data_IF_365821059333
#
_entry.id   IF_365821059333
#
_cell.length_a   1.000
_cell.length_b   1.000
_cell.length_c   1.000
_cell.angle_alpha   90.00
_cell.angle_beta   90.00
_cell.angle_gamma   90.00
#
_symmetry.space_group_name_H-M   'P 1'
#
loop_
_entity.id
_entity.type
_entity.pdbx_description
1 polymer ?
#
# COMPACT_ATOMS: atom_id res chain seq x y z
N UNK A 1 -28.21 4.28 36.47
CA UNK A 1 -26.94 3.70 36.09
C UNK A 1 -27.03 3.18 35.27
N UNK A 2 -27.10 3.10 33.94
CA UNK A 2 -26.94 2.70 32.70
C UNK A 2 -25.21 2.22 32.46
N UNK A 3 -25.36 0.75 32.50
CA UNK A 3 -24.66 -0.32 32.66
C UNK A 3 -23.63 -0.25 31.65
N UNK A 4 -22.38 -0.08 31.65
CA UNK A 4 -21.66 -0.52 30.02
C UNK A 4 -21.38 -1.89 30.34
N UNK A 5 -21.66 -1.94 29.18
CA UNK A 5 -22.24 -3.52 28.34
C UNK A 5 -20.57 -3.30 28.07
N UNK A 6 -19.56 -4.27 28.02
CA UNK A 6 -18.16 -4.35 27.47
C UNK A 6 -18.29 -4.25 25.99
N UNK A 7 -18.04 -4.01 25.08
CA UNK A 7 -17.51 -3.86 23.80
C UNK A 7 -17.80 -5.40 23.36
N UNK A 8 -17.64 -6.51 24.17
CA UNK A 8 -17.50 -7.66 23.68
C UNK A 8 -18.55 -8.35 23.63
N UNK A 9 -19.78 -7.87 24.56
CA UNK A 9 -21.10 -8.23 24.47
C UNK A 9 -22.25 -8.75 23.47
N UNK A 10 -22.18 -7.62 22.80
CA UNK A 10 -22.58 -7.23 21.40
C UNK A 10 -21.89 -8.56 20.84
N UNK A 11 -20.84 -8.93 20.42
CA UNK A 11 -20.36 -10.10 19.67
C UNK A 11 -21.01 -11.41 20.11
N UNK A 12 -21.18 -11.46 21.14
CA UNK A 12 -21.68 -12.76 21.92
C UNK A 12 -23.62 -12.86 21.41
N UNK A 13 -24.22 -12.07 21.25
CA UNK A 13 -25.64 -11.75 20.51
C UNK A 13 -25.68 -12.05 18.92
N UNK A 14 -24.47 -12.34 18.20
CA UNK A 14 -24.57 -12.53 16.77
C UNK A 14 -24.53 -14.40 16.71
N UNK A 15 -25.70 -14.60 16.28
CA UNK A 15 -25.85 -16.54 16.63
C UNK A 15 -24.91 -16.73 15.01
N UNK A 16 -24.05 -15.71 14.39
CA UNK A 16 -22.71 -16.82 13.93
C UNK A 16 -22.08 -15.97 13.50
N UNK A 17 -20.80 -16.28 13.60
CA UNK A 17 -19.49 -15.41 13.73
C UNK A 17 -19.09 -15.13 12.01
N UNK A 18 -18.79 -13.87 11.72
CA UNK A 18 -18.06 -13.25 11.02
C UNK A 18 -17.58 -14.23 9.99
N UNK A 19 -17.44 -14.52 8.44
CA UNK A 19 -16.62 -15.74 7.65
C UNK A 19 -15.83 -14.37 7.61
N UNK A 20 -14.36 -14.79 7.71
CA UNK A 20 -13.06 -13.96 7.00
C UNK A 20 -12.39 -14.96 6.58
N UNK A 21 -11.41 -14.80 5.37
CA UNK A 21 -10.17 -15.30 4.60
C UNK A 21 -9.44 -15.07 5.07
N UNK A 22 -8.13 -15.50 5.06
CA UNK A 22 -6.60 -15.45 5.11
C UNK A 22 -6.22 -15.60 3.71
N UNK A 23 -5.64 -14.65 3.12
CA UNK A 23 -5.17 -15.24 2.13
C UNK A 23 -3.40 -15.18 2.20
N UNK A 24 -2.68 -16.04 1.88
CA UNK A 24 -1.05 -16.27 1.75
C UNK A 24 -0.49 -15.82 1.25
N UNK A 25 0.68 -14.67 1.18
CA UNK A 25 1.34 -14.38 -0.09
C UNK A 25 3.18 -14.62 0.19
N UNK A 26 3.25 -15.27 1.75
CA UNK A 26 4.54 -14.96 2.11
C UNK A 26 5.11 -14.10 2.76
N UNK A 27 6.31 -13.69 3.27
CA UNK A 27 7.25 -12.81 3.82
C UNK A 27 7.34 -13.28 4.98
N UNK A 28 7.96 -12.43 6.03
CA UNK A 28 8.51 -12.54 7.29
C UNK A 28 7.76 -13.37 8.31
N UNK A 29 6.20 -13.10 8.09
CA UNK A 29 5.09 -13.65 8.87
C UNK A 29 5.44 -15.14 8.94
N UNK A 30 5.64 -16.01 7.53
CA UNK A 30 6.07 -16.84 7.13
C UNK A 30 7.15 -17.70 7.40
N UNK A 31 8.51 -16.94 7.10
CA UNK A 31 9.88 -17.50 7.51
C UNK A 31 10.43 -18.29 8.48
N UNK A 32 10.91 -19.23 8.30
CA UNK A 32 11.77 -19.59 8.98
C UNK A 32 13.29 -19.81 8.45
N UNK A 33 14.31 -20.04 9.55
CA UNK A 33 15.55 -20.51 9.41
C UNK A 33 15.79 -21.74 8.64
N UNK A 34 16.88 -21.71 7.43
CA UNK A 34 16.89 -22.40 6.55
C UNK A 34 18.56 -22.59 6.84
N UNK A 35 19.20 -23.95 7.24
CA UNK A 35 20.49 -24.37 7.76
C UNK A 35 21.47 -24.24 6.34
N UNK A 36 21.00 -24.73 5.34
CA UNK A 36 21.49 -25.15 3.60
C UNK A 36 21.75 -23.55 3.20
N UNK A 37 20.14 -23.01 3.26
CA UNK A 37 20.71 -21.42 2.89
C UNK A 37 21.13 -20.11 3.49
N UNK A 38 21.43 -20.98 5.03
CA UNK A 38 21.86 -19.84 6.04
C UNK A 38 21.33 -18.74 6.26
N UNK A 39 20.23 -18.35 5.80
CA UNK A 39 19.45 -17.80 6.59
C UNK A 39 17.61 -17.83 6.16
N UNK A 40 16.83 -17.12 6.42
CA UNK A 40 15.59 -17.20 6.53
C UNK A 40 14.67 -17.21 5.02
N UNK A 41 13.85 -18.08 4.79
CA UNK A 41 12.80 -18.53 3.48
C UNK A 41 11.45 -18.22 4.24
N UNK A 42 10.94 -17.76 3.30
CA UNK A 42 9.39 -17.90 2.89
C UNK A 42 9.19 -19.70 2.61
N UNK A 43 8.62 -20.32 4.03
CA UNK A 43 8.40 -21.91 3.97
C UNK A 43 6.75 -22.39 4.86
N UNK A 44 6.77 -21.40 5.76
CA UNK A 44 5.13 -21.77 6.19
C UNK A 44 4.01 -21.13 5.30
N UNK A 45 2.90 -22.02 5.20
CA UNK A 45 1.74 -22.01 4.33
C UNK A 45 1.03 -21.08 5.37
N UNK A 46 -0.26 -20.12 4.62
CA UNK A 46 -1.68 -19.56 5.53
C UNK A 46 -2.27 -20.19 6.35
N UNK A 47 -2.61 -21.51 6.09
CA UNK A 47 -2.58 -22.52 6.37
C UNK A 47 -2.52 -23.02 8.12
N UNK A 48 -1.07 -23.23 8.33
CA UNK A 48 -0.23 -23.19 9.33
C UNK A 48 0.22 -22.16 9.90
N UNK A 49 0.27 -20.79 9.36
CA UNK A 49 -0.51 -19.44 10.05
C UNK A 49 -1.37 -19.55 11.37
N UNK A 50 -2.40 -19.98 10.44
CA UNK A 50 -3.59 -19.69 10.51
C UNK A 50 -3.68 -20.43 12.27
N UNK A 51 -3.00 -22.07 11.90
CA UNK A 51 -3.40 -23.09 13.01
C UNK A 51 -2.28 -22.58 14.06
N UNK A 52 -1.30 -21.38 13.97
CA UNK A 52 -0.61 -21.83 14.42
C UNK A 52 -1.13 -19.87 16.16
N UNK A 53 -2.57 -19.57 15.65
CA UNK A 53 -3.30 -19.27 16.17
C UNK A 53 -4.58 -19.36 16.28
N UNK A 54 -4.80 -19.86 18.01
CA UNK A 54 -6.35 -21.11 17.84
C UNK A 54 -7.18 -19.49 18.05
N UNK A 55 -6.52 -18.18 19.16
CA UNK A 55 -7.90 -17.42 18.92
C UNK A 55 -8.59 -16.91 18.12
N UNK A 56 -7.82 -17.02 16.65
CA UNK A 56 -8.80 -16.58 15.60
C UNK A 56 -10.29 -17.01 15.65
N UNK A 57 -10.57 -18.53 16.01
CA UNK A 57 -11.69 -19.20 16.29
C UNK A 57 -12.55 -18.90 16.89
N UNK A 58 -11.96 -17.65 17.88
CA UNK A 58 -12.50 -16.78 19.10
C UNK A 58 -13.31 -15.54 18.22
N UNK A 59 -12.74 -15.45 17.15
CA UNK A 59 -13.20 -13.85 16.47
C UNK A 59 -14.01 -14.31 15.59
N UNK A 60 -13.40 -15.33 14.53
CA UNK A 60 -14.32 -15.75 13.02
C UNK A 60 -14.43 -16.98 12.44
N UNK A 61 -14.74 -16.98 11.53
CA UNK A 61 -15.27 -18.34 10.64
C UNK A 61 -13.99 -17.92 10.06
N UNK A 62 -12.77 -18.88 10.22
CA UNK A 62 -11.63 -18.79 9.13
C UNK A 62 -11.79 -19.51 7.71
N UNK A 63 -11.12 -18.81 6.42
CA UNK A 63 -11.25 -19.72 5.44
C UNK A 63 -9.68 -19.44 4.63
N UNK A 64 -9.09 -19.75 4.17
CA UNK A 64 -7.45 -19.79 3.62
C UNK A 64 -7.42 -19.81 1.98
N UNK A 65 -6.62 -18.96 1.57
CA UNK A 65 -6.25 -19.13 0.50
C UNK A 65 -4.72 -18.77 0.80
N UNK A 66 -3.86 -19.80 -0.82
CA UNK A 66 -2.98 -19.58 -0.94
C UNK A 66 -2.67 -18.86 -2.21
N UNK A 67 -2.35 -17.51 -2.56
CA UNK A 67 -1.87 -16.91 -3.27
C UNK A 67 -0.65 -17.09 -4.06
N UNK A 68 0.20 -17.03 -2.96
CA UNK A 68 1.43 -17.36 -3.22
C UNK A 68 2.44 -17.24 -1.92
N UNK A 69 3.50 -17.81 -1.71
CA UNK A 69 4.60 -17.64 -1.02
C UNK A 69 5.76 -17.31 -1.25
N UNK A 70 5.80 -16.03 -1.59
CA UNK A 70 7.55 -15.64 -1.71
C UNK A 70 7.67 -14.20 -0.61
N UNK A 71 8.95 -14.14 -0.63
CA UNK A 71 9.91 -12.91 -0.25
C UNK A 71 8.92 -12.05 -1.04
N UNK A 72 8.85 -10.48 -0.15
CA UNK A 72 7.85 -9.30 -0.72
C UNK A 72 8.54 -8.63 -1.56
N UNK A 73 10.09 -8.59 -1.56
CA UNK A 73 11.06 -7.94 -2.50
C UNK A 73 11.23 -8.63 -3.79
N UNK A 74 10.72 -10.00 -3.83
CA UNK A 74 10.47 -10.79 -5.15
C UNK A 74 9.26 -10.98 -6.09
N UNK A 75 8.12 -9.92 -4.75
CA UNK A 75 6.81 -9.78 -5.86
C UNK A 75 7.01 -9.19 -7.03
N UNK A 76 6.55 -9.68 -7.81
CA UNK A 76 6.61 -8.67 -9.17
C UNK A 76 5.00 -8.15 -9.54
N UNK A 77 4.85 -7.01 -10.58
CA UNK A 77 3.89 -6.59 -10.96
C UNK A 77 2.71 -7.18 -11.06
N UNK A 78 3.10 -8.71 -11.89
CA UNK A 78 1.89 -9.34 -12.62
C UNK A 78 1.26 -10.19 -10.85
N UNK A 79 2.18 -10.88 -10.49
CA UNK A 79 2.03 -11.62 -8.54
C UNK A 79 1.18 -10.75 -7.79
N UNK A 80 1.80 -9.30 -7.85
CA UNK A 80 0.97 -8.37 -7.08
C UNK A 80 -0.27 -7.31 -7.84
N UNK A 81 -0.31 -7.78 -8.93
CA UNK A 81 -1.56 -7.73 -9.97
C UNK A 81 -2.76 -8.39 -9.64
N UNK A 82 -2.16 -10.30 -9.69
CA UNK A 82 -3.39 -11.40 -9.70
C UNK A 82 -3.81 -11.22 -8.30
N UNK A 83 -3.17 -10.69 -7.53
CA UNK A 83 -3.41 -10.50 -5.82
C UNK A 83 -5.26 -10.08 -6.17
N UNK A 84 -5.12 -8.73 -6.48
CA UNK A 84 -6.71 -8.27 -7.24
C UNK A 84 -7.74 -9.13 -7.28
N UNK A 85 -7.46 -10.19 -8.20
CA UNK A 85 -8.58 -11.34 -8.89
C UNK A 85 -8.58 -12.37 -7.84
N UNK A 86 -7.84 -12.74 -6.67
CA UNK A 86 -8.48 -12.96 -5.95
C UNK A 86 -8.93 -12.69 -4.74
N UNK A 87 -8.69 -11.36 -4.58
CA UNK A 87 -9.49 -10.67 -3.52
C UNK A 87 -10.65 -10.55 -3.63
N UNK A 88 -11.48 -10.25 -5.06
CA UNK A 88 -12.50 -9.95 -5.69
C UNK A 88 -13.08 -10.96 -5.95
N UNK A 89 -12.43 -12.25 -5.91
CA UNK A 89 -13.24 -13.49 -6.25
C UNK A 89 -13.65 -13.96 -4.99
N UNK A 90 -13.13 -13.83 -3.84
CA UNK A 90 -13.54 -14.50 -2.38
C UNK A 90 -14.35 -13.22 -1.87
N UNK A 91 -14.70 -12.51 -2.02
CA UNK A 91 -15.24 -10.68 -1.60
C UNK A 91 -16.58 -11.22 -2.14
N UNK A 92 -16.72 -11.53 -3.52
CA UNK A 92 -17.96 -11.86 -4.14
C UNK A 92 -18.82 -12.55 -3.06
N UNK A 93 -18.48 -13.69 -2.69
CA UNK A 93 -19.41 -14.21 -1.49
C UNK A 93 -19.83 -13.61 -0.25
N UNK A 94 -21.33 -12.95 -0.34
CA UNK A 94 -21.72 -11.96 0.24
C UNK A 94 -21.90 -12.53 1.37
N UNK A 95 -21.57 -13.89 2.34
CA UNK A 95 -21.20 -14.30 3.49
C UNK A 95 -19.85 -13.69 3.85
N UNK A 96 -18.60 -13.56 3.07
CA UNK A 96 -17.79 -13.17 3.86
C UNK A 96 -17.83 -11.45 4.18
N UNK A 97 -17.24 -11.46 5.32
CA UNK A 97 -17.34 -10.54 6.77
C UNK A 97 -16.20 -9.06 5.91
N UNK A 98 -15.26 -9.74 5.73
CA UNK A 98 -13.64 -9.57 4.81
C UNK A 98 -12.45 -10.61 4.91
N UNK A 99 -11.54 -9.93 4.87
CA UNK A 99 -10.02 -10.28 3.90
C UNK A 99 -9.04 -10.30 4.85
N UNK A 100 -8.21 -11.19 5.43
CA UNK A 100 -6.81 -10.34 5.83
C UNK A 100 -5.74 -11.24 4.84
N UNK A 101 -4.64 -10.44 4.17
CA UNK A 101 -3.51 -11.27 3.26
C UNK A 101 -2.47 -10.69 4.46
N UNK A 102 -1.94 -11.82 4.52
CA UNK A 102 -0.27 -12.05 4.65
C UNK A 102 0.30 -11.79 3.83
N UNK A 103 1.43 -10.71 4.45
CA UNK A 103 2.08 -9.83 3.19
C UNK A 103 3.77 -9.78 4.12
N UNK A 104 5.18 -9.64 3.03
CA UNK A 104 5.96 -9.86 3.58
C UNK A 104 6.56 -7.99 3.91
N UNK A 105 6.68 -7.37 4.56
CA UNK A 105 6.94 -5.66 5.11
C UNK A 105 7.74 -4.77 3.93
N UNK A 106 8.38 -6.00 3.01
CA UNK A 106 9.49 -4.71 2.17
C UNK A 106 8.82 -4.13 1.41
N UNK A 107 7.15 -4.65 0.50
CA UNK A 107 6.78 -4.19 -0.56
C UNK A 107 4.97 -3.91 -0.26
N UNK A 108 4.90 -4.37 1.25
CA UNK A 108 3.57 -3.89 1.64
C UNK A 108 2.67 -3.34 1.13
N UNK A 109 3.79 -1.49 1.43
CA UNK A 109 2.49 -0.57 1.01
C UNK A 109 2.52 -0.20 0.01
N UNK A 110 3.13 -0.62 -1.09
CA UNK A 110 2.56 -0.87 -2.49
C UNK A 110 2.10 -1.80 -2.86
N UNK A 111 1.85 -3.10 -2.57
CA UNK A 111 0.69 -3.90 -2.73
C UNK A 111 -0.31 -3.49 -2.32
N UNK A 112 -0.33 -2.70 -0.68
CA UNK A 112 -1.63 -2.34 -0.09
C UNK A 112 -2.45 -1.09 -1.07
N UNK A 113 -1.63 0.13 -1.42
CA UNK A 113 -2.31 0.79 -2.48
C UNK A 113 -3.08 0.53 -3.55
N UNK A 114 -1.89 -0.76 -4.38
CA UNK A 114 -2.71 -1.21 -5.69
C UNK A 114 -3.91 -1.87 -5.47
N UNK A 115 -3.95 -2.64 -4.47
CA UNK A 115 -5.48 -3.27 -4.21
C UNK A 115 -6.41 -1.65 -3.56
N UNK A 116 -5.93 -0.81 -2.79
CA UNK A 116 -6.69 0.01 -2.61
C UNK A 116 -7.71 0.48 -4.06
N UNK A 117 -6.76 0.91 -4.78
CA UNK A 117 -6.81 1.78 -6.27
C UNK A 117 -7.71 0.64 -7.23
N UNK A 118 -7.65 -0.97 -7.09
CA UNK A 118 -7.85 -1.56 -7.85
C UNK A 118 -9.86 -2.98 -7.93
N UNK A 119 -9.51 -3.23 -6.20
CA UNK A 119 -10.25 -4.30 -6.09
C UNK A 119 -11.91 -3.92 -6.08
N UNK A 120 -12.08 -2.53 -5.50
CA UNK A 120 -13.34 -1.71 -5.61
C UNK A 120 -14.30 -2.61 -4.83
N UNK A 121 -13.75 -3.06 -3.56
CA UNK A 121 -14.75 -3.69 -2.51
C UNK A 121 -15.48 -2.64 -1.36
N UNK A 122 -16.42 -2.54 -0.61
CA UNK A 122 -16.52 -1.86 0.58
C UNK A 122 -16.58 -3.14 2.06
N UNK A 123 -16.48 -4.24 1.79
CA UNK A 123 -15.66 -5.13 2.88
C UNK A 123 -14.18 -4.75 3.01
N UNK A 124 -14.01 -4.70 4.22
CA UNK A 124 -12.50 -4.88 4.92
C UNK A 124 -11.46 -5.71 4.32
N UNK A 125 -10.72 -5.29 3.26
CA UNK A 125 -8.96 -6.03 3.47
C UNK A 125 -7.98 -5.04 4.09
N UNK A 126 -7.66 -6.22 4.85
CA UNK A 126 -6.59 -5.72 5.78
C UNK A 126 -5.69 -6.95 5.39
N UNK A 127 -4.15 -5.51 5.28
CA UNK A 127 -3.10 -6.27 4.65
C UNK A 127 -1.82 -6.31 6.52
N UNK A 128 -1.26 -7.32 6.59
CA UNK A 128 -0.46 -7.28 8.00
C UNK A 128 0.24 -8.75 7.61
N UNK A 129 1.67 -7.88 8.23
CA UNK A 129 2.88 -8.92 8.18
C UNK A 129 3.66 -8.76 9.68
N UNK A 130 4.94 -9.03 9.58
CA UNK A 130 5.84 -9.52 10.68
C UNK A 130 7.23 -9.10 10.34
N UNK A 131 8.13 -8.03 11.59
CA UNK A 131 8.88 -7.96 11.20
C UNK A 131 10.52 -8.51 11.97
N UNK A 132 9.48 -9.68 12.93
CA UNK A 132 10.47 -10.95 13.27
C UNK A 132 9.66 -12.12 13.08
N UNK A 133 10.29 -12.99 12.81
CA UNK A 133 10.97 -14.54 12.09
C UNK A 133 9.62 -15.25 13.38
N UNK A 134 9.18 -16.08 12.77
CA UNK A 134 8.26 -16.86 14.08
C UNK A 134 9.20 -17.99 14.48
N UNK A 135 10.35 -18.17 14.19
CA UNK A 135 12.08 -19.01 15.14
C UNK A 135 12.22 -18.19 16.10
N UNK A 136 11.74 -16.93 15.99
CA UNK A 136 12.36 -15.56 17.24
C UNK A 136 11.84 -15.44 18.45
N UNK A 137 12.86 -15.39 19.54
CA UNK A 137 12.29 -15.44 20.89
C UNK A 137 10.45 -14.84 21.35
N UNK A 138 10.65 -13.65 20.18
CA UNK A 138 9.46 -13.13 20.40
C UNK A 138 8.73 -12.50 19.26
N UNK A 139 8.12 -13.61 18.46
CA UNK A 139 7.37 -12.99 17.11
C UNK A 139 6.49 -12.26 17.30
N UNK A 140 6.67 -10.80 16.03
CA UNK A 140 5.02 -10.76 15.99
C UNK A 140 3.86 -10.40 15.32
N UNK A 141 3.97 -11.91 14.64
CA UNK A 141 3.32 -12.42 13.16
C UNK A 141 2.28 -12.66 13.50
N UNK A 142 1.87 -13.64 15.12
CA UNK A 142 0.45 -14.39 15.45
C UNK A 142 0.07 -12.86 16.14
N UNK A 143 0.06 -12.57 17.00
CA UNK A 143 -0.02 -11.08 17.65
C UNK A 143 -1.09 -10.15 15.92
N UNK A 144 0.03 -9.74 15.07
CA UNK A 144 -0.45 -8.61 13.87
C UNK A 144 -1.34 -9.54 13.10
N UNK A 145 -1.62 -10.78 13.36
CA UNK A 145 -2.47 -12.02 12.40
C UNK A 145 -3.80 -11.85 13.18
N UNK A 146 -3.74 -11.89 14.22
CA UNK A 146 -5.19 -12.08 15.41
C UNK A 146 -5.75 -10.60 15.17
N UNK A 147 -4.88 -9.67 14.86
CA UNK A 147 -5.19 -8.15 15.23
C UNK A 147 -5.95 -7.79 13.72
N UNK A 148 -5.10 -7.84 12.89
CA UNK A 148 -5.84 -8.03 11.61
C UNK A 148 -7.52 -8.68 11.12
N UNK A 149 -7.17 -9.92 12.00
CA UNK A 149 -8.46 -10.58 11.74
C UNK A 149 -9.64 -9.83 12.70
N UNK A 150 -9.36 -9.21 13.50
CA UNK A 150 -10.35 -8.58 14.31
C UNK A 150 -10.61 -7.05 13.74
N UNK A 151 -9.79 -6.40 13.05
CA UNK A 151 -10.29 -5.37 12.26
C UNK A 151 -11.00 -5.51 10.93
N UNK A 152 -10.84 -7.13 10.63
CA UNK A 152 -11.17 -7.46 8.96
C UNK A 152 -12.59 -7.73 9.39
N UNK A 153 -13.06 -8.50 10.73
CA UNK A 153 -14.43 -8.55 11.24
C UNK A 153 -15.07 -7.85 11.86
N UNK A 154 -14.56 -6.34 11.92
CA UNK A 154 -15.60 -5.55 12.67
C UNK A 154 -16.28 -4.64 11.40
N UNK A 155 -17.98 -4.33 12.09
CA UNK A 155 -18.72 -3.55 11.26
C UNK A 155 -18.03 -2.45 10.17
N UNK A 156 -17.20 -1.52 11.47
CA UNK A 156 -16.98 -0.01 11.14
C UNK A 156 -15.55 -0.29 10.38
N UNK A 157 -15.13 -1.23 10.03
CA UNK A 157 -14.07 -1.29 9.14
C UNK A 157 -14.53 -1.16 7.32
N UNK A 158 -15.70 -1.48 7.00
CA UNK A 158 -16.22 -1.45 6.07
C UNK A 158 -16.40 0.06 5.42
N UNK A 159 -15.97 0.14 4.14
CA UNK A 159 -16.07 1.61 3.09
C UNK A 159 -15.14 2.16 3.61
N UNK A 160 -13.98 1.80 4.44
CA UNK A 160 -12.57 2.21 4.77
C UNK A 160 -11.33 1.99 3.54
N UNK A 161 -11.75 1.37 2.20
CA UNK A 161 -10.37 0.72 1.54
C UNK A 161 -9.55 -0.60 1.64
N UNK A 162 -8.40 -0.40 1.50
CA UNK A 162 -7.22 -1.27 1.95
C UNK A 162 -6.72 -0.41 3.48
N UNK A 163 -6.81 -1.32 4.53
CA UNK A 163 -6.10 -1.15 5.94
C UNK A 163 -4.76 -2.08 6.00
N UNK A 164 -4.09 -1.62 6.55
CA UNK A 164 -2.34 -1.85 7.29
C UNK A 164 -2.79 -1.75 8.29
N UNK A 165 -2.33 -3.10 9.24
CA UNK A 165 -3.09 -3.20 10.68
C UNK A 165 -1.73 -3.91 10.98
N UNK A 166 -0.95 -3.56 11.81
CA UNK A 166 0.79 -4.34 12.10
C UNK A 166 0.96 -3.31 13.56
N UNK A 167 1.49 -3.97 14.54
CA UNK A 167 2.38 -2.76 15.17
C UNK A 167 1.16 -2.70 16.79
N UNK A 168 -0.18 -2.99 16.18
CA UNK A 168 -1.19 -2.41 16.81
C UNK A 168 -1.51 -0.87 16.07
N UNK A 169 -1.03 -0.51 15.04
CA UNK A 169 -1.74 0.56 14.43
C UNK A 169 -2.58 0.02 13.36
N UNK A 170 -3.89 1.49 13.13
CA UNK A 170 -4.01 1.01 11.39
C UNK A 170 -3.97 2.03 10.73
N UNK A 171 -3.40 2.04 9.71
CA UNK A 171 -2.98 2.95 8.44
C UNK A 171 -4.12 2.75 6.94
N UNK A 172 -4.56 3.57 6.51
CA UNK A 172 -5.01 3.76 5.22
C UNK A 172 -3.52 3.17 4.55
N UNK A 173 -4.24 2.51 3.44
CA UNK A 173 -3.19 2.37 2.06
C UNK A 173 -2.84 2.86 1.14
N UNK A 174 -2.95 4.27 1.22
CA UNK A 174 -2.18 5.42 0.50
C UNK A 174 -1.47 6.21 1.32
N UNK A 175 -1.72 5.93 2.73
CA UNK A 175 -0.74 6.61 3.17
C UNK A 175 0.34 6.36 4.14
N UNK A 176 0.36 5.00 4.24
CA UNK A 176 1.21 3.85 5.27
C UNK A 176 2.39 3.79 3.65
N UNK A 177 3.54 4.19 5.05
CA UNK A 177 5.07 3.41 4.75
C UNK A 177 5.79 2.71 5.56
N UNK A 178 6.80 2.41 5.03
CA UNK A 178 7.86 1.43 6.22
C UNK A 178 8.84 2.84 6.11
N UNK A 179 8.50 3.32 7.62
CA UNK A 179 9.56 3.87 8.06
C UNK A 179 10.83 3.47 8.66
N UNK A 180 10.50 2.09 8.88
CA UNK A 180 12.23 1.44 9.93
C UNK A 180 12.16 0.22 9.56
N UNK A 181 13.36 -0.54 9.46
CA UNK A 181 13.59 -1.87 8.55
C UNK A 181 13.74 -3.16 10.01
N UNK A 182 13.61 -2.56 11.07
CA UNK A 182 14.01 -3.42 12.23
C UNK A 182 12.47 -3.53 13.28
N UNK A 183 12.66 -2.64 13.67
CA UNK A 183 11.41 -2.37 14.97
C UNK A 183 9.97 -2.86 14.77
N UNK A 184 9.16 -3.24 15.37
CA UNK A 184 7.55 -4.00 15.70
C UNK A 184 6.82 -2.76 14.92
N UNK A 185 6.99 -1.90 15.02
CA UNK A 185 6.12 -0.27 14.74
C UNK A 185 6.83 0.30 13.35
N UNK A 186 7.46 -0.72 12.34
CA UNK A 186 7.79 0.08 11.44
C UNK A 186 7.14 0.43 10.36
N UNK A 187 5.81 0.98 10.58
CA UNK A 187 4.79 1.61 9.61
C UNK A 187 4.47 2.83 10.15
N UNK A 188 4.18 3.79 9.41
CA UNK A 188 3.62 4.92 10.04
C UNK A 188 3.18 5.14 8.62
N UNK A 189 2.26 6.76 8.66
CA UNK A 189 1.64 7.54 7.68
C UNK A 189 2.62 9.26 7.52
N UNK A 190 2.23 9.41 6.22
CA UNK A 190 3.42 10.69 6.05
C UNK A 190 2.67 11.80 6.80
N UNK A 191 1.65 12.06 6.39
CA UNK A 191 0.93 13.17 7.48
C UNK A 191 -0.14 12.88 8.11
N UNK A 192 -1.22 12.06 7.71
CA UNK A 192 -2.07 12.11 8.53
C UNK A 192 -2.38 10.87 9.67
N UNK A 193 -1.03 10.07 9.98
CA UNK A 193 -0.97 9.04 11.18
C UNK A 193 -1.87 8.15 11.15
N UNK A 194 -1.96 7.04 11.90
CA UNK A 194 -3.07 6.12 12.12
C UNK A 194 -4.14 6.85 11.96
N UNK A 195 -5.03 5.62 10.95
CA UNK A 195 -7.04 5.85 11.02
C UNK A 195 -7.48 4.97 12.19
N UNK A 196 -6.88 4.27 12.99
CA UNK A 196 -7.01 3.44 14.06
C UNK A 196 -6.05 2.83 14.51
N UNK A 197 -7.04 1.91 15.52
CA UNK A 197 -5.75 0.97 16.27
C UNK A 197 -6.66 -0.23 16.90
N UNK A 198 -5.97 -1.46 17.13
CA UNK A 198 -6.02 -2.55 17.22
C UNK A 198 -5.51 -2.91 18.70
N UNK A 199 -6.04 -3.33 19.67
CA UNK A 199 -5.53 -3.89 21.08
C UNK A 199 -6.15 -5.05 21.68
N UNK A 200 -6.03 -5.74 22.16
CA UNK A 200 -6.71 -6.74 23.02
C UNK A 200 -7.46 -6.41 23.78
N UNK A 201 -8.54 -5.27 23.65
CA UNK A 201 -9.67 -4.53 24.18
C UNK A 201 -10.31 -4.14 23.09
N UNK A 202 -9.87 -4.63 21.72
CA UNK A 202 -10.93 -4.18 20.83
C UNK A 202 -10.13 -3.13 19.55
N UNK A 203 -11.03 -2.98 18.68
CA UNK A 203 -10.55 -2.03 17.67
C UNK A 203 -11.38 -0.76 17.68
N UNK A 204 -10.58 0.26 17.44
CA UNK A 204 -10.83 1.80 17.46
C UNK A 204 -10.46 2.40 16.21
N UNK A 205 -11.23 3.07 15.34
CA UNK A 205 -11.28 3.84 14.43
C UNK A 205 -10.93 5.59 15.06
N UNK A 206 -10.29 5.97 14.10
CA UNK A 206 -10.01 8.10 14.99
C UNK A 206 -10.66 8.78 13.66
N UNK A 207 -10.49 7.67 12.45
CA UNK A 207 -10.75 8.85 11.09
C UNK A 207 -11.05 7.91 9.86
N UNK A 208 -11.58 8.49 9.11
CA UNK A 208 -11.79 7.90 7.81
C UNK A 208 -10.57 8.21 6.54
N UNK A 209 -10.23 7.30 6.11
CA UNK A 209 -9.26 7.73 4.90
C UNK A 209 -9.63 8.58 4.15
N UNK A 210 -9.10 9.27 3.61
CA UNK A 210 -9.45 10.23 2.88
C UNK A 210 -8.71 9.82 1.78
N UNK A 211 -9.22 10.93 0.13
CA UNK A 211 -8.99 11.37 -1.00
C UNK A 211 -8.37 9.81 -1.78
N UNK A 212 -9.94 9.08 -1.57
CA UNK A 212 -9.52 7.51 -2.06
C UNK A 212 -9.67 7.31 -3.72
N UNK A 213 -9.35 7.03 -4.13
CA UNK A 213 -9.46 6.62 -5.76
C UNK A 213 -9.57 5.29 -5.81
N UNK A 214 -10.45 4.79 -6.76
CA UNK A 214 -11.28 3.35 -7.13
C UNK A 214 -10.68 3.67 -9.03
N UNK A 215 -10.37 2.47 -9.61
CA UNK A 215 -9.85 2.40 -11.21
C UNK A 215 -10.21 1.33 -11.66
N UNK A 216 -11.18 0.71 -12.35
CA UNK A 216 -11.64 0.40 -13.14
C UNK A 216 -10.31 -0.32 -13.96
N UNK A 217 -9.67 -1.04 -14.31
CA UNK A 217 -8.70 -1.67 -15.25
C UNK A 217 -8.84 -3.31 -15.53
N UNK A 218 -8.30 -3.61 -16.76
CA UNK A 218 -8.11 -4.94 -16.78
C UNK A 218 -6.68 -5.00 -16.88
N UNK A 219 -5.73 -3.94 -16.84
CA UNK A 219 -4.12 -4.59 -16.98
C UNK A 219 -3.49 -2.86 -16.11
N UNK A 220 -1.97 -3.36 -15.96
CA UNK A 220 -1.64 -2.05 -15.71
C UNK A 220 -0.28 -1.89 -16.74
N UNK A 221 0.29 -0.47 -16.78
CA UNK A 221 1.55 -0.05 -17.43
C UNK A 221 2.49 0.08 -16.59
N UNK A 222 3.53 -1.15 -16.63
CA UNK A 222 4.24 -1.89 -15.48
C UNK A 222 6.00 -0.59 -15.80
N UNK A 223 6.32 0.28 -17.26
CA UNK A 223 7.37 0.58 -17.37
C UNK A 223 7.42 2.03 -17.00
N UNK A 224 6.71 2.05 -15.17
CA UNK A 224 6.55 3.27 -14.87
C UNK A 224 8.17 3.53 -14.15
N UNK A 225 8.95 4.74 -13.96
CA UNK A 225 10.13 4.50 -12.94
C UNK A 225 10.08 5.99 -12.16
N UNK A 226 11.04 5.70 -11.51
CA UNK A 226 11.18 7.06 -10.29
C UNK A 226 12.12 7.75 -10.41
N UNK A 227 12.69 8.82 -10.91
CA UNK A 227 14.07 9.21 -10.56
C UNK A 227 14.03 10.58 -9.64
N UNK A 228 14.90 9.89 -9.01
CA UNK A 228 15.01 11.17 -7.47
C UNK A 228 16.38 12.21 -7.74
N UNK A 229 16.00 13.09 -7.47
CA UNK A 229 17.19 14.32 -7.76
C UNK A 229 17.70 14.37 -6.18
N UNK A 230 19.02 14.35 -6.92
CA UNK A 230 20.29 14.72 -5.92
C UNK A 230 21.07 15.97 -6.61
N UNK A 231 22.02 16.84 -5.76
CA UNK A 231 22.80 17.71 -5.88
C UNK A 231 23.75 17.14 -7.25
N UNK A 232 23.81 18.37 -8.13
CA UNK A 232 24.67 17.61 -9.04
C UNK A 232 23.91 16.69 -9.97
N UNK A 233 22.72 16.16 -9.71
CA UNK A 233 22.49 14.83 -10.94
C UNK A 233 22.05 15.72 -12.58
N UNK A 234 22.85 14.73 -13.34
CA UNK A 234 22.17 14.55 -14.44
C UNK A 234 21.30 14.66 -15.30
N UNK A 235 20.83 14.64 -16.35
CA UNK A 235 19.30 14.00 -17.31
C UNK A 235 19.97 12.49 -17.50
N UNK A 236 20.91 12.10 -16.92
CA UNK A 236 20.76 10.47 -18.09
C UNK A 236 20.04 9.67 -18.13
N UNK A 237 19.32 9.70 -16.96
CA UNK A 237 18.00 8.40 -17.14
C UNK A 237 16.90 9.07 -16.99
N UNK A 238 16.97 10.51 -17.63
CA UNK A 238 15.63 10.79 -18.47
C UNK A 238 15.94 10.36 -19.82
N UNK A 239 16.95 10.54 -20.55
CA UNK A 239 17.61 10.38 -22.18
C UNK A 239 17.25 8.52 -21.90
N UNK A 240 17.48 8.03 -21.17
CA UNK A 240 17.08 6.27 -20.89
C UNK A 240 15.89 6.20 -21.29
N UNK A 241 15.23 6.55 -20.53
CA UNK A 241 13.76 6.33 -20.26
C UNK A 241 13.04 7.24 -21.51
N UNK A 242 13.78 7.90 -22.08
CA UNK A 242 13.07 8.33 -23.57
C UNK A 242 13.39 7.58 -24.64
N UNK A 243 14.55 6.76 -24.71
CA UNK A 243 15.11 5.85 -25.70
C UNK A 243 14.40 4.65 -25.05
N UNK A 244 14.44 3.93 -24.40
CA UNK A 244 13.45 2.97 -24.05
C UNK A 244 11.55 3.25 -24.23
N UNK A 245 11.04 4.55 -24.95
CA UNK A 245 9.98 4.46 -24.38
C UNK A 245 9.03 4.28 -22.96
N UNK A 246 9.58 4.19 -22.20
CA UNK A 246 8.73 4.02 -20.92
C UNK A 246 7.22 4.39 -20.62
N UNK A 247 6.18 3.63 -19.88
CA UNK A 247 5.17 4.09 -20.39
C UNK A 247 5.30 5.82 -19.24
N UNK A 248 6.24 5.88 -18.37
CA UNK A 248 5.88 7.23 -17.59
C UNK A 248 6.86 7.10 -16.37
N UNK A 249 6.98 8.75 -15.98
CA UNK A 249 7.94 8.78 -15.18
C UNK A 249 7.78 9.40 -14.16
N UNK A 250 7.94 9.19 -12.62
CA UNK A 250 7.62 10.22 -11.44
C UNK A 250 9.04 10.83 -10.98
N UNK A 251 9.17 12.30 -10.94
CA UNK A 251 10.24 12.77 -10.51
C UNK A 251 9.98 13.23 -9.08
N UNK A 252 11.25 12.98 -8.29
CA UNK A 252 10.83 13.15 -6.64
C UNK A 252 12.03 14.30 -6.45
N UNK A 253 11.58 15.43 -6.46
CA UNK A 253 12.12 16.61 -6.53
C UNK A 253 12.67 17.06 -5.10
N UNK A 254 13.99 18.25 -4.49
CA UNK A 254 14.53 18.97 -3.45
C UNK A 254 13.25 20.01 -3.31
N UNK A 255 12.85 20.00 -1.45
CA UNK A 255 12.54 20.57 -1.21
C UNK A 255 10.85 20.65 -1.38
N UNK A 256 10.52 21.67 -1.60
CA UNK A 256 8.95 21.65 -2.65
C UNK A 256 8.76 21.98 -4.43
N UNK A 257 9.70 20.47 -4.57
CA UNK A 257 9.27 19.79 -5.72
C UNK A 257 10.50 20.20 -6.96
N UNK A 258 11.53 21.15 -6.21
CA UNK A 258 12.59 22.08 -7.39
C UNK A 258 13.74 20.37 -7.98
N UNK A 259 13.53 21.06 -8.90
CA UNK A 259 14.91 20.19 -9.71
C UNK A 259 16.29 21.25 -10.30
N UNK A 260 17.25 20.91 -10.72
CA UNK A 260 18.16 21.55 -11.46
C UNK A 260 18.03 21.49 -13.35
N UNK A 261 18.58 22.77 -13.68
CA UNK A 261 18.24 22.39 -14.82
C UNK A 261 18.57 21.34 -16.02
N UNK A 262 19.58 20.54 -15.84
CA UNK A 262 19.49 19.28 -16.32
C UNK A 262 18.57 17.90 -16.35
N UNK A 263 17.58 18.09 -14.97
CA UNK A 263 16.96 17.66 -14.88
C UNK A 263 15.19 18.18 -15.17
N UNK A 264 15.40 19.56 -15.21
CA UNK A 264 13.90 19.89 -15.81
C UNK A 264 13.93 20.16 -17.48
N UNK A 265 15.20 19.57 -17.58
CA UNK A 265 15.38 19.85 -19.49
C UNK A 265 15.09 18.64 -19.64
N UNK A 266 15.66 17.10 -19.29
CA UNK A 266 15.04 15.54 -18.85
C UNK A 266 14.06 15.50 -18.92
N UNK A 267 12.96 16.28 -17.82
CA UNK A 267 11.62 15.88 -17.63
C UNK A 267 10.83 16.67 -18.59
N UNK A 268 11.43 17.65 -19.48
CA UNK A 268 10.58 18.82 -20.68
C UNK A 268 11.04 17.28 -21.75
N UNK A 269 12.27 16.85 -22.12
CA UNK A 269 12.34 15.82 -23.23
C UNK A 269 11.80 14.88 -23.28
N UNK A 270 10.93 14.21 -22.01
CA UNK A 270 10.36 13.04 -21.57
C UNK A 270 8.77 13.60 -22.09
N UNK A 271 8.15 14.86 -21.53
CA UNK A 271 6.99 15.18 -21.91
C UNK A 271 6.69 15.45 -23.42
N UNK A 272 7.70 16.24 -24.18
CA UNK A 272 8.22 15.75 -25.46
C UNK A 272 8.20 15.04 -26.23
N UNK A 273 8.46 13.93 -25.86
CA UNK A 273 7.79 12.65 -26.53
C UNK A 273 7.29 12.22 -26.11
N UNK A 274 6.05 12.35 -25.23
CA UNK A 274 4.65 12.18 -25.17
C UNK A 274 4.41 11.32 -23.33
N UNK A 275 5.64 11.46 -23.20
CA UNK A 275 6.07 10.19 -21.74
C UNK A 275 5.26 10.79 -20.65
N UNK A 276 3.99 10.72 -20.02
CA UNK A 276 3.83 11.59 -18.79
C UNK A 276 5.18 11.46 -17.58
N UNK A 277 4.97 12.25 -16.67
CA UNK A 277 5.79 13.12 -15.79
C UNK A 277 5.15 13.26 -14.89
N UNK A 278 4.97 13.00 -13.71
CA UNK A 278 4.46 13.40 -12.39
C UNK A 278 5.65 13.55 -11.64
N UNK A 279 5.58 15.17 -10.77
CA UNK A 279 6.27 15.48 -10.31
C UNK A 279 5.74 15.98 -8.79
N UNK A 280 7.03 15.74 -7.97
CA UNK A 280 6.74 15.42 -6.55
C UNK A 280 7.64 15.59 -5.78
N UNK A 281 7.84 15.37 -4.16
CA UNK A 281 8.97 15.76 -3.29
C UNK A 281 9.47 14.31 -2.72
N UNK A 282 10.58 14.37 -2.51
CA UNK A 282 11.61 13.26 -2.28
C UNK A 282 11.72 13.28 -0.20
N UNK A 283 10.88 13.97 -0.36
CA UNK A 283 11.04 14.39 1.35
C UNK A 283 9.54 13.23 1.92
N UNK A 284 9.94 12.83 3.05
CA UNK A 284 8.95 12.57 3.80
C UNK A 284 7.45 12.96 4.33
N UNK A 285 7.84 13.77 4.07
CA UNK A 285 6.48 14.36 4.71
C UNK A 285 6.13 15.74 3.91
N UNK A 286 4.62 16.33 3.83
CA UNK A 286 4.30 17.56 3.01
C UNK A 286 4.04 17.04 2.08
N UNK A 287 3.73 18.35 0.93
CA UNK A 287 3.70 18.19 -0.29
C UNK A 287 4.79 19.22 -1.33
N UNK A 288 4.23 19.29 -2.53
CA UNK A 288 4.81 19.90 -3.36
C UNK A 288 4.20 21.39 -3.59
N UNK A 289 4.98 22.72 -3.47
CA UNK A 289 4.80 23.66 -3.96
C UNK A 289 4.99 24.76 -4.91
N UNK A 290 4.20 25.95 -5.34
CA UNK A 290 4.54 26.66 -6.82
C UNK A 290 4.95 28.14 -6.03
N UNK A 291 5.64 28.36 -4.84
CA UNK A 291 6.00 29.74 -4.84
C UNK A 291 7.41 30.13 -5.11
N UNK A 292 8.32 29.24 -6.46
CA UNK A 292 9.23 29.62 -6.70
C UNK A 292 9.19 29.72 -8.36
N UNK A 293 10.10 30.67 -9.30
CA UNK A 293 9.86 31.20 -10.20
C UNK A 293 11.21 31.27 -10.72
N UNK A 294 11.91 30.06 -10.99
CA UNK A 294 13.07 29.66 -11.72
C UNK A 294 13.26 28.70 -12.60
N UNK A 295 13.77 28.60 -13.57
CA UNK A 295 13.51 26.95 -14.53
C UNK A 295 14.30 26.15 -13.28
N UNK A 296 13.51 25.09 -13.50
CA UNK A 296 13.66 24.01 -12.83
C UNK A 296 12.81 24.06 -11.37
N UNK A 297 12.12 25.38 -10.88
CA UNK A 297 10.90 25.14 -9.65
C UNK A 297 10.08 24.08 -10.02
N UNK A 298 9.28 23.81 -9.28
CA UNK A 298 8.13 23.03 -9.53
C UNK A 298 7.04 23.50 -10.29
N UNK A 299 6.87 24.89 -9.97
CA UNK A 299 6.24 25.66 -10.88
C UNK A 299 6.82 25.75 -12.42
N UNK A 300 7.90 25.98 -12.86
CA UNK A 300 7.98 25.46 -14.12
C UNK A 300 7.68 24.42 -14.64
N UNK A 301 7.66 23.27 -14.13
CA UNK A 301 7.17 21.92 -14.41
C UNK A 301 6.03 21.84 -14.71
N UNK A 302 5.40 22.41 -13.70
CA UNK A 302 4.11 22.53 -13.74
C UNK A 302 3.64 22.93 -15.06
N UNK A 303 3.90 23.98 -15.57
CA UNK A 303 3.65 24.89 -16.96
C UNK A 303 4.35 24.61 -17.94
N UNK A 304 4.94 23.49 -17.65
CA UNK A 304 5.50 22.60 -18.84
C UNK A 304 4.61 21.20 -19.04
N UNK A 305 3.97 20.98 -18.36
CA UNK A 305 2.18 20.00 -18.45
C UNK A 305 2.93 18.79 -17.70
N UNK A 306 3.76 18.96 -16.64
CA UNK A 306 3.95 17.77 -15.78
C UNK A 306 2.63 17.57 -14.69
N UNK A 307 2.43 16.34 -14.32
CA UNK A 307 1.30 16.28 -13.36
C UNK A 307 1.74 16.25 -11.82
N UNK A 308 1.07 17.17 -10.74
CA UNK A 308 1.01 16.82 -9.77
C UNK A 308 0.99 15.72 -8.80
N UNK A 309 1.83 15.58 -8.02
CA UNK A 309 1.70 14.04 -6.91
C UNK A 309 1.10 14.72 -5.48
N UNK A 310 0.39 15.69 -5.75
CA UNK A 310 -0.04 16.24 -4.77
C UNK A 310 0.82 15.59 -2.79
N UNK A 311 0.09 15.24 -2.26
CA UNK A 311 0.78 14.63 -1.23
C UNK A 311 0.77 12.77 -1.15
N UNK A 312 1.17 12.20 -2.38
CA UNK A 312 1.50 10.97 -2.25
C UNK A 312 2.77 10.44 -2.63
N UNK A 313 3.57 9.99 -2.05
CA UNK A 313 5.01 9.42 -2.19
C UNK A 313 5.44 9.38 -3.12
N UNK A 314 6.61 9.65 -3.58
CA UNK A 314 7.20 8.75 -5.10
C UNK A 314 6.73 7.22 -5.29
N UNK A 315 6.54 6.67 -4.21
CA UNK A 315 6.40 5.07 -4.36
C UNK A 315 4.63 5.16 -4.82
N UNK A 316 4.11 5.78 -3.97
CA UNK A 316 2.94 5.73 -3.85
C UNK A 316 1.87 6.65 -5.85
N UNK A 317 2.98 7.54 -6.08
CA UNK A 317 2.41 7.68 -7.54
C UNK A 317 3.17 7.64 -8.43
N UNK A 318 3.91 6.37 -8.40
CA UNK A 318 4.34 5.47 -9.63
C UNK A 318 2.74 4.38 -9.65
N UNK A 319 2.72 3.77 -8.75
CA UNK A 319 1.79 3.04 -9.09
C UNK A 319 0.37 3.80 -8.78
N UNK A 320 -0.31 4.93 -8.76
CA UNK A 320 -0.80 5.34 -9.15
C UNK A 320 -1.20 5.56 -10.85
N UNK A 321 0.22 5.78 -11.49
CA UNK A 321 0.61 6.20 -12.64
C UNK A 321 0.26 5.08 -13.58
N UNK A 322 1.08 4.13 -13.02
CA UNK A 322 0.62 2.64 -13.25
C UNK A 322 -0.47 2.32 -13.90
N UNK A 323 -0.99 2.38 -12.93
CA UNK A 323 -2.85 1.85 -12.78
C UNK A 323 -3.76 2.52 -13.76
N UNK A 324 -3.29 4.24 -13.43
CA UNK A 324 -4.19 5.46 -14.20
C UNK A 324 -3.56 5.29 -15.64
N UNK A 325 -2.38 4.70 -15.97
CA UNK A 325 -2.00 4.79 -17.48
C UNK A 325 -2.63 3.02 -17.73
N UNK A 326 -3.39 2.41 -17.29
CA UNK A 326 -3.76 1.32 -17.62
C UNK A 326 -5.95 1.31 -17.42
N UNK A 327 -5.95 2.60 -17.66
CA UNK A 327 -7.34 3.28 -17.68
C UNK A 327 -7.44 4.04 -18.60
N UNK A 328 -6.54 4.62 -18.61
CA UNK A 328 -6.77 6.06 -19.39
C UNK A 328 -5.39 6.43 -19.88
N UNK A 329 -5.57 6.73 -21.42
CA UNK A 329 -4.08 7.85 -22.08
C UNK A 329 -4.42 9.22 -21.98
N UNK A 330 -5.20 9.87 -21.88
CA UNK A 330 -5.83 11.05 -21.43
C UNK A 330 -5.07 11.64 -21.20
N UNK A 331 -4.25 12.46 -21.26
CA UNK A 331 -3.33 13.11 -20.19
C UNK A 331 -3.94 14.08 -18.88
N UNK A 332 -5.43 14.72 -19.39
CA UNK A 332 -6.43 15.92 -18.75
C UNK A 332 -7.48 14.92 -17.78
N UNK A 333 -7.54 13.34 -18.15
CA UNK A 333 -8.20 12.72 -16.82
C UNK A 333 -6.84 12.03 -16.03
N UNK A 334 -5.59 11.76 -16.80
CA UNK A 334 -4.39 11.24 -15.81
C UNK A 334 -4.63 12.66 -14.39
N UNK A 335 -4.56 13.94 -15.18
CA UNK A 335 -4.58 15.17 -13.82
C UNK A 335 -5.26 15.23 -13.12
N UNK A 336 -7.06 14.89 -13.35
CA UNK A 336 -8.12 14.63 -12.68
C UNK A 336 -7.69 13.85 -11.59
N UNK A 337 -7.32 12.77 -12.13
CA UNK A 337 -7.13 11.55 -11.44
C UNK A 337 -6.13 11.64 -10.15
N UNK A 338 -4.91 11.89 -10.57
CA UNK A 338 -4.28 12.82 -9.85
C UNK A 338 -4.36 13.70 -8.29
N UNK A 339 -5.25 14.85 -9.04
CA UNK A 339 -5.88 16.24 -7.96
C UNK A 339 -6.88 15.29 -7.28
N UNK A 340 -7.55 14.27 -7.54
CA UNK A 340 -8.03 13.84 -6.22
C UNK A 340 -7.46 12.39 -5.45
N UNK A 341 -6.28 11.84 -5.65
CA UNK A 341 -5.48 11.33 -5.45
C UNK A 341 -4.76 11.75 -4.14
N UNK A 342 -3.96 12.76 -4.64
CA UNK A 342 -3.21 13.78 -4.41
C UNK A 342 -3.78 14.87 -3.10
N UNK A 343 -4.32 15.10 -3.72
CA UNK A 343 -5.12 16.29 -3.14
C UNK A 343 -4.43 17.70 -3.35
#
# INVERSE_FOLDING_TARGET
>A
MIGERTRFEWMKEKMTKPLIYVVGTGGTIASRYDAKLGGHVSAASAQELVSAVPELGDIADVRVVEHSNINSALMDTKTAFGLRDTLRRVLKDDAVSGVVVTHGTATLEETAYLMDLTVGADKPIVITGAQRNSDEKDPDGPRNLLYAAMVAAHPEAGGRGVLVALGSEIHAARDVTKVNPEIVTCFGARDGGPVGSVTKRGVTFFSMPQRRVHLEVDGIKEEVHIIKMAQGASNLLFRACVQAKVDGIVVEGTGGGNVNVPFYEGACMALEAGIPVVAGIRLPSGGPHTGKAYIGSYMSLMKRGAISSGYLSGIKARILLMVALGHTDNPDRLREIFAKAGG
#
